data_IF_741861314715
#
_entry.id   IF_741861314715
#
_cell.length_a   1.000
_cell.length_b   1.000
_cell.length_c   1.000
_cell.angle_alpha   90.00
_cell.angle_beta   90.00
_cell.angle_gamma   90.00
#
_symmetry.space_group_name_H-M   'P 1'
#
loop_
_entity.id
_entity.type
_entity.pdbx_description
1 polymer ?
#
# COMPACT_ATOMS: atom_id res chain seq x y z
N UNK A 1 7.91 -7.75 5.07
CA UNK A 1 7.92 -6.57 5.03
C UNK A 1 7.15 -5.58 5.41
N UNK A 2 7.21 -4.75 6.30
CA UNK A 2 6.37 -3.94 6.68
C UNK A 2 5.19 -3.40 5.44
N UNK A 3 3.91 -3.70 6.14
CA UNK A 3 3.07 -2.75 5.34
C UNK A 3 3.13 -1.43 5.10
N UNK A 4 3.59 -0.37 4.31
CA UNK A 4 4.16 1.07 5.08
C UNK A 4 2.79 1.02 4.02
N UNK A 5 1.70 2.04 4.35
CA UNK A 5 1.53 3.34 3.45
C UNK A 5 2.08 4.26 3.85
N UNK A 6 2.94 5.31 3.26
CA UNK A 6 3.71 6.39 3.21
C UNK A 6 2.20 7.78 2.57
N UNK A 7 1.52 8.15 3.64
CA UNK A 7 0.52 9.19 2.87
C UNK A 7 1.75 10.51 2.67
N UNK A 8 1.55 11.24 1.41
CA UNK A 8 2.52 12.60 1.72
C UNK A 8 1.87 13.92 1.02
N UNK A 9 1.53 14.83 2.37
CA UNK A 9 0.90 15.82 1.86
C UNK A 9 0.87 16.81 3.12
N UNK A 10 1.64 17.69 2.93
CA UNK A 10 1.73 18.44 4.52
C UNK A 10 2.56 17.79 5.56
N UNK A 11 1.63 16.85 6.18
CA UNK A 11 1.91 15.77 7.04
C UNK A 11 2.07 14.28 6.98
N UNK A 12 3.43 13.68 7.38
CA UNK A 12 3.53 12.27 7.17
C UNK A 12 2.37 11.59 8.47
N UNK A 13 1.46 10.85 7.38
CA UNK A 13 0.77 9.40 8.28
C UNK A 13 1.13 8.28 7.84
N UNK A 14 1.21 7.51 8.58
CA UNK A 14 1.06 6.17 8.51
C UNK A 14 0.27 4.96 8.63
N UNK A 15 -0.17 4.30 7.81
CA UNK A 15 -0.71 3.24 7.33
C UNK A 15 -0.48 1.75 7.92
N UNK A 16 -0.70 0.56 9.13
CA UNK A 16 0.51 -0.27 8.95
C UNK A 16 -0.69 -1.17 9.83
N UNK A 17 0.08 -2.84 10.05
CA UNK A 17 -0.38 -3.24 11.69
C UNK A 17 0.01 -3.02 12.48
N UNK A 18 -0.82 -3.53 13.64
CA UNK A 18 -0.28 -3.24 14.75
C UNK A 18 0.58 -4.78 15.54
N UNK A 19 2.18 -4.29 15.19
CA UNK A 19 2.65 -5.20 14.79
C UNK A 19 4.05 -4.63 15.85
N UNK A 20 4.76 -5.64 16.63
CA UNK A 20 5.75 -4.49 17.56
C UNK A 20 7.00 -4.01 16.62
N UNK A 21 7.28 -4.39 15.60
CA UNK A 21 7.75 -3.98 14.72
C UNK A 21 7.94 -2.42 13.95
N UNK A 22 6.83 -2.78 14.04
CA UNK A 22 5.85 -1.51 13.25
C UNK A 22 5.72 -0.34 14.70
N UNK A 23 4.86 -0.58 15.35
CA UNK A 23 5.22 0.10 16.93
C UNK A 23 6.66 0.59 17.47
N UNK A 24 7.44 -0.35 17.20
CA UNK A 24 9.04 0.51 17.26
C UNK A 24 9.53 1.14 16.48
N UNK A 25 9.19 0.98 15.12
CA UNK A 25 9.83 2.01 14.08
C UNK A 25 9.23 3.50 13.93
N UNK A 26 7.88 2.97 14.27
CA UNK A 26 7.15 4.40 14.21
C UNK A 26 6.53 5.25 15.30
N UNK A 27 7.88 5.20 16.44
CA UNK A 27 7.86 6.01 17.60
C UNK A 27 7.29 7.39 17.78
N UNK A 28 6.65 7.87 17.66
CA UNK A 28 6.51 9.30 17.92
C UNK A 28 5.81 9.37 16.10
N UNK A 29 5.17 8.76 15.38
CA UNK A 29 4.40 9.06 14.75
C UNK A 29 3.43 8.78 14.39
N UNK A 30 2.58 9.56 13.20
CA UNK A 30 1.33 9.74 13.48
C UNK A 30 0.43 8.20 12.90
N UNK A 31 0.67 7.44 13.03
CA UNK A 31 -0.05 5.75 12.93
C UNK A 31 -1.77 5.30 12.83
N UNK A 32 -1.62 5.14 11.75
CA UNK A 32 -3.64 4.33 11.75
C UNK A 32 -2.88 2.71 11.84
N UNK A 33 -3.67 1.84 12.33
CA UNK A 33 -3.47 0.56 12.88
C UNK A 33 -4.92 -0.27 12.14
N UNK A 34 -4.33 -0.62 11.24
CA UNK A 34 -5.76 -1.70 10.40
C UNK A 34 -6.29 -3.18 11.00
N UNK A 35 -6.94 -3.56 10.74
CA UNK A 35 -7.22 -4.59 10.93
C UNK A 35 -6.81 -5.96 10.20
N UNK A 36 -6.20 -7.26 10.98
CA UNK A 36 -5.65 -8.32 10.39
C UNK A 36 -6.15 -9.29 10.46
N UNK A 37 -5.99 -10.75 10.31
CA UNK A 37 -5.81 -11.16 8.87
C UNK A 37 -6.25 -10.28 8.00
N UNK A 38 -6.17 -10.13 6.68
CA UNK A 38 -6.27 -9.68 5.27
C UNK A 38 -6.89 -10.47 3.96
N UNK A 39 -6.01 -12.00 4.35
CA UNK A 39 -5.92 -12.78 3.58
C UNK A 39 -6.91 -13.78 3.47
N UNK A 40 -8.06 -13.45 2.52
CA UNK A 40 -9.24 -14.07 2.80
C UNK A 40 -10.13 -13.76 3.65
N UNK A 41 -10.04 -12.24 3.98
CA UNK A 41 -10.97 -12.11 5.72
C UNK A 41 -11.81 -11.24 4.90
N UNK A 42 -12.67 -11.11 4.31
CA UNK A 42 -13.87 -10.51 4.09
C UNK A 42 -14.74 -9.34 5.31
N UNK A 43 -14.53 -9.66 6.18
CA UNK A 43 -14.98 -8.41 7.24
C UNK A 43 -13.88 -7.86 7.56
N UNK A 44 -12.57 -8.58 7.68
CA UNK A 44 -11.23 -7.02 7.83
C UNK A 44 -11.30 -6.48 6.26
N UNK A 45 -11.41 -6.95 5.29
CA UNK A 45 -11.51 -5.82 4.22
C UNK A 45 -12.44 -4.92 4.19
N UNK A 46 -13.78 -5.42 4.84
CA UNK A 46 -14.77 -3.80 4.73
C UNK A 46 -14.32 -2.91 6.01
N UNK A 47 -13.77 -3.81 7.10
CA UNK A 47 -12.92 -2.40 8.34
C UNK A 47 -11.84 -1.89 7.22
N UNK A 48 -11.24 -2.46 6.95
CA UNK A 48 -9.94 -1.67 6.28
C UNK A 48 -10.30 -0.85 4.93
N UNK A 49 -11.97 -1.18 4.49
CA UNK A 49 -12.13 -0.16 3.73
C UNK A 49 -13.21 0.84 3.98
N UNK A 50 -13.38 1.25 5.51
CA UNK A 50 -13.84 2.16 6.48
C UNK A 50 -13.32 3.08 6.60
N UNK A 51 -11.81 2.47 7.40
CA UNK A 51 -10.92 3.15 7.71
C UNK A 51 -9.67 3.76 6.88
N UNK A 52 -9.89 3.55 5.31
CA UNK A 52 -9.21 3.68 4.16
C UNK A 52 -9.97 5.16 3.77
N UNK A 53 -11.27 4.98 3.78
CA UNK A 53 -11.77 6.37 3.65
C UNK A 53 -11.77 7.30 4.70
N UNK A 54 -11.98 6.89 5.60
CA UNK A 54 -11.84 7.95 6.99
C UNK A 54 -10.38 8.58 6.63
N UNK A 55 -9.57 7.96 6.82
CA UNK A 55 -8.22 8.41 6.53
C UNK A 55 -7.67 8.86 5.65
N UNK A 56 -8.18 8.79 4.34
CA UNK A 56 -8.58 9.84 3.23
C UNK A 56 -9.08 11.03 3.08
N UNK A 57 -9.98 10.84 3.82
CA UNK A 57 -11.35 12.08 4.19
C UNK A 57 -10.35 13.17 5.39
N UNK A 58 -9.68 12.42 6.11
CA UNK A 58 -9.52 13.59 6.69
C UNK A 58 -7.98 13.83 6.97
N UNK A 59 -7.04 13.24 6.43
CA UNK A 59 -5.69 13.58 5.84
C UNK A 59 -5.47 14.09 4.42
N UNK A 60 -6.21 13.88 3.79
CA UNK A 60 -6.07 14.40 2.33
C UNK A 60 -5.22 14.42 1.44
N UNK A 61 -4.18 13.17 1.29
CA UNK A 61 -3.34 12.81 0.79
C UNK A 61 -3.20 13.51 -0.32
N UNK A 62 -1.61 13.94 -1.15
CA UNK A 62 -1.81 14.17 -2.13
C UNK A 62 -0.86 12.95 -3.02
N UNK A 63 -0.21 12.29 -2.52
CA UNK A 63 0.45 10.61 -2.50
C UNK A 63 0.38 10.11 -1.91
N UNK A 64 -0.04 8.88 -1.93
CA UNK A 64 -0.04 7.37 -1.37
C UNK A 64 0.79 6.44 -1.63
N UNK A 65 2.24 6.00 -1.03
CA UNK A 65 3.23 4.98 -1.46
C UNK A 65 3.00 3.94 -0.47
N UNK A 66 2.82 2.57 -1.41
CA UNK A 66 2.96 1.31 -0.53
C UNK A 66 3.57 0.45 -1.18
N UNK A 67 4.45 -0.25 -0.16
CA UNK A 67 5.32 -1.36 -0.36
C UNK A 67 4.92 -2.92 -0.34
N UNK A 68 3.79 -3.29 -0.33
CA UNK A 68 3.13 -4.14 -0.63
C UNK A 68 2.51 -4.90 0.87
N UNK A 69 0.90 -4.72 0.51
CA UNK A 69 0.26 -5.47 1.75
C UNK A 69 -0.80 -5.55 1.37
N UNK A 70 -1.85 -6.31 1.97
CA UNK A 70 -3.40 -6.73 1.78
C UNK A 70 -4.04 -5.26 1.69
N UNK A 71 -4.01 -4.44 3.00
CA UNK A 71 -4.26 -3.07 3.58
C UNK A 71 -3.93 -2.06 2.36
N UNK A 72 -3.34 -2.27 1.57
CA UNK A 72 -2.91 -1.31 0.16
C UNK A 72 -4.33 -1.48 -0.76
N UNK A 73 -5.20 -2.36 -0.83
CA UNK A 73 -6.41 -2.39 -1.85
C UNK A 73 -6.87 -1.22 -1.70
N UNK A 74 -8.21 -1.02 -0.92
CA UNK A 74 -9.01 -0.64 -0.45
C UNK A 74 -8.14 1.21 -0.21
N UNK A 75 -6.75 1.35 -0.26
CA UNK A 75 -6.44 2.84 -0.09
C UNK A 75 -5.99 3.26 -1.86
N UNK A 76 -5.76 2.41 -2.43
CA UNK A 76 -5.07 2.38 -3.58
C UNK A 76 -7.13 3.06 -5.10
N UNK A 77 -8.01 2.23 -4.23
CA UNK A 77 -8.95 2.00 -4.78
C UNK A 77 -10.09 3.27 -4.89
N UNK A 78 -9.79 4.07 -3.84
CA UNK A 78 -10.35 5.14 -3.22
C UNK A 78 -8.90 6.59 -3.29
N UNK A 79 -7.59 6.25 -3.65
CA UNK A 79 -7.22 7.12 -3.97
C UNK A 79 -7.46 8.09 -4.98
N UNK A 80 -7.48 7.79 -5.81
CA UNK A 80 -8.58 8.86 -7.02
C UNK A 80 -9.08 9.26 -6.63
N UNK A 81 -10.49 9.66 -6.36
CA UNK A 81 -11.34 9.87 -5.53
C UNK A 81 -11.39 11.14 -4.53
N UNK A 82 -9.92 11.01 -3.75
CA UNK A 82 -9.29 11.90 -3.08
C UNK A 82 -8.48 12.74 -3.71
N UNK A 83 -8.36 12.58 -4.55
CA UNK A 83 -7.09 13.69 -5.46
C UNK A 83 -5.89 12.90 -5.37
N UNK A 84 -5.74 11.90 -4.42
CA UNK A 84 -4.34 11.22 -4.49
C UNK A 84 -3.78 10.33 -5.39
N UNK A 85 -1.84 10.98 -5.59
CA UNK A 85 -1.49 10.17 -6.30
C UNK A 85 -1.49 8.63 -5.67
N UNK A 86 -1.38 7.20 -6.62
CA UNK A 86 -0.75 6.28 -6.03
C UNK A 86 0.45 5.81 -6.74
N UNK A 87 1.22 5.16 -5.57
CA UNK A 87 2.77 4.78 -5.97
C UNK A 87 2.64 3.32 -5.20
N UNK A 88 2.60 1.95 -6.20
CA UNK A 88 2.84 1.16 -5.85
C UNK A 88 4.11 0.11 -5.55
N UNK A 89 5.27 -0.26 -4.77
CA UNK A 89 6.26 -1.12 -4.85
C UNK A 89 5.51 -2.55 -4.80
N UNK A 90 6.05 -3.29 -5.86
CA UNK A 90 5.64 -4.78 -5.73
C UNK A 90 7.04 -5.03 -4.78
N UNK A 91 6.55 -7.00 -3.86
CA UNK A 91 7.08 -7.21 -2.80
C UNK A 91 8.63 -7.81 -3.93
N UNK A 92 9.94 -8.11 -3.19
CA UNK A 92 11.03 -8.30 -3.56
C UNK A 92 10.89 -10.11 -3.99
N UNK A 93 10.36 -10.69 -3.18
CA UNK A 93 10.13 -12.08 -2.60
C UNK A 93 9.62 -12.69 -3.91
N UNK A 94 8.10 -12.30 -4.95
CA UNK A 94 7.92 -12.64 -5.91
C UNK A 94 7.76 -12.38 -7.51
N UNK A 95 9.45 -12.72 -7.95
CA UNK A 95 9.95 -12.43 -8.91
C UNK A 95 9.22 -12.88 -9.79
N UNK A 96 8.38 -14.13 -10.35
CA UNK A 96 7.76 -14.92 -11.22
C UNK A 96 6.55 -15.32 -11.65
N UNK A 97 5.79 -14.64 -10.45
CA UNK A 97 4.73 -14.82 -10.08
C UNK A 97 3.77 -13.48 -9.32
N UNK A 98 2.89 -13.31 -10.16
CA UNK A 98 2.17 -12.11 -9.50
C UNK A 98 1.15 -12.30 -7.85
N UNK A 99 1.61 -11.18 -7.31
CA UNK A 99 0.66 -10.99 -5.76
C UNK A 99 -0.44 -10.46 -5.81
N UNK A 100 -1.39 -11.78 -5.21
CA UNK A 100 -3.14 -10.90 -4.95
C UNK A 100 -2.97 -9.24 -5.33
N UNK A 101 -2.37 -8.81 -4.19
CA UNK A 101 -2.46 -7.51 -4.09
C UNK A 101 -1.78 -6.59 -4.89
N UNK A 102 -0.96 -7.14 -5.46
CA UNK A 102 -0.15 -6.31 -7.01
C UNK A 102 -1.45 -6.43 -7.86
N UNK A 103 -2.17 -8.03 -8.18
CA UNK A 103 -3.25 -7.95 -9.53
C UNK A 103 -4.14 -6.57 -9.36
N UNK A 104 -4.26 -6.84 -7.83
CA UNK A 104 -5.74 -5.62 -7.48
C UNK A 104 -5.20 -4.17 -7.47
N UNK A 105 -4.17 -4.20 -7.01
CA UNK A 105 -4.06 -2.60 -6.86
C UNK A 105 -3.29 -2.09 -8.11
N UNK A 106 -2.74 -3.09 -9.06
CA UNK A 106 -2.03 -2.39 -10.21
C UNK A 106 -2.81 -1.64 -11.27
N UNK A 107 -4.26 -2.08 -11.90
CA UNK A 107 -5.06 -0.77 -13.07
C UNK A 107 -5.47 0.11 -11.87
N UNK A 108 -5.22 0.24 -10.78
CA UNK A 108 -5.53 1.96 -9.57
C UNK A 108 -4.26 2.83 -9.35
N UNK A 109 -3.17 1.82 -9.57
CA UNK A 109 -1.97 2.13 -9.35
C UNK A 109 -1.10 3.16 -10.58
N UNK A 110 -0.93 5.19 -10.43
CA UNK A 110 -0.60 6.10 -11.33
C UNK A 110 0.95 5.34 -11.72
N UNK A 111 1.57 4.65 -10.56
CA UNK A 111 3.56 4.20 -10.50
C UNK A 111 2.92 2.85 -10.16
N UNK A 112 3.50 2.01 -10.73
CA UNK A 112 3.45 0.75 -10.20
C UNK A 112 5.33 0.58 -10.34
N UNK A 113 5.74 0.06 -9.03
CA UNK A 113 7.52 0.38 -8.99
C UNK A 113 7.86 -1.40 -9.22
N UNK A 114 8.22 -2.19 -9.64
CA UNK A 114 8.76 -3.67 -9.83
C UNK A 114 10.49 -3.65 -8.95
N UNK A 115 10.57 -4.96 -8.80
CA UNK A 115 12.42 -5.11 -7.90
C UNK A 115 13.11 -5.39 -9.08
N UNK A 116 12.55 -6.25 -9.75
CA UNK A 116 13.12 -6.86 -10.37
C UNK A 116 12.59 -6.95 -12.15
N UNK A 117 13.87 -7.09 -13.62
CA UNK A 117 13.18 -7.05 -14.71
C UNK A 117 12.32 -8.26 -15.38
N UNK A 118 12.36 -9.23 -14.63
CA UNK A 118 11.16 -10.41 -15.04
C UNK A 118 9.71 -10.12 -14.00
N UNK A 119 9.51 -9.19 -13.54
CA UNK A 119 8.39 -8.59 -12.72
C UNK A 119 7.66 -7.64 -14.08
N UNK A 120 8.55 -6.93 -14.80
CA UNK A 120 8.22 -6.26 -15.87
C UNK A 120 6.84 -7.09 -17.14
N UNK A 121 7.50 -8.10 -17.07
CA UNK A 121 6.86 -9.46 -17.89
C UNK A 121 5.33 -9.18 -17.29
N UNK A 122 5.24 -9.53 -15.78
CA UNK A 122 4.12 -9.36 -15.18
C UNK A 122 3.22 -8.25 -14.90
N UNK A 123 3.72 -7.29 -14.97
CA UNK A 123 3.34 -5.29 -14.89
C UNK A 123 4.30 -4.96 -15.83
N UNK A 124 3.51 -4.81 -17.42
CA UNK A 124 3.90 -4.26 -18.29
C UNK A 124 4.09 -2.84 -18.50
N UNK A 125 3.22 -2.13 -17.14
CA UNK A 125 3.59 -0.56 -17.53
C UNK A 125 4.63 -0.18 -16.30
N UNK A 126 5.47 -1.49 -15.24
CA UNK A 126 5.75 -0.60 -13.99
C UNK A 126 7.08 -0.50 -14.77
N UNK A 127 7.22 -0.03 -13.95
CA UNK A 127 8.76 1.16 -14.22
C UNK A 127 9.92 -0.32 -12.70
N UNK A 128 11.14 -0.33 -13.48
CA UNK A 128 11.85 -0.90 -12.87
C UNK A 128 12.80 0.11 -11.89
N UNK A 129 12.52 -0.08 -10.44
CA UNK A 129 12.99 0.68 -9.22
C UNK A 129 14.64 -0.38 -8.96
N UNK A 130 14.39 -1.24 -9.17
CA UNK A 130 15.57 -3.11 -8.62
C UNK A 130 15.20 -3.06 -7.01
N UNK A 131 16.26 -3.87 -6.46
CA UNK A 131 16.15 -4.36 -5.15
C UNK A 131 16.32 -3.00 -3.71
N UNK A 132 14.85 -3.19 -2.96
CA UNK A 132 15.08 -2.02 -2.06
C UNK A 132 14.49 -2.87 -0.69
N UNK A 133 15.16 -2.93 -0.03
CA UNK A 133 15.33 -4.07 1.28
C UNK A 133 14.92 -3.00 2.77
#
# INVERSE_FOLDING_TARGET
MIPLAKVVGGTQHWVTFDTPDAQSKLKGESVTYGHYPTTRNLPNLLRNWRQARSVLTQFKPQVIVSTGAGIAVPYFWLAHRHGARSVYVEVVDRVTTRTLTGRLVYPFADLFLVQWPQQQVLYPQSRLLGPVI
#
